data_IF_313337199020
#
_entry.id   IF_313337199020
#
_cell.length_a   1.000
_cell.length_b   1.000
_cell.length_c   1.000
_cell.angle_alpha   90.00
_cell.angle_beta   90.00
_cell.angle_gamma   90.00
#
_symmetry.space_group_name_H-M   'P 1'
#
loop_
_entity.id
_entity.type
_entity.pdbx_description
1 polymer ?
#
# COMPACT_ATOMS: atom_id res chain seq x y z
N UNK A 1 -24.32 -4.95 -30.51
CA UNK A 1 -23.98 -4.16 -29.11
C UNK A 1 -22.62 -4.97 -29.15
N UNK A 2 -21.67 -4.38 -28.36
CA UNK A 2 -20.94 -4.89 -28.12
C UNK A 2 -20.25 -5.52 -26.77
N UNK A 3 -20.25 -7.02 -26.92
CA UNK A 3 -20.35 -7.61 -25.59
C UNK A 3 -18.35 -7.35 -24.87
N UNK A 4 -19.05 -6.50 -23.61
CA UNK A 4 -17.41 -6.85 -22.84
C UNK A 4 -17.41 -8.28 -22.04
N UNK A 5 -16.38 -8.48 -22.04
CA UNK A 5 -16.16 -9.63 -21.19
C UNK A 5 -15.11 -9.57 -20.18
N UNK A 6 -15.21 -9.91 -19.31
CA UNK A 6 -14.20 -9.23 -17.96
C UNK A 6 -13.29 -10.87 -17.71
N UNK A 7 -12.27 -10.97 -17.13
CA UNK A 7 -11.83 -12.08 -17.12
C UNK A 7 -11.62 -12.03 -15.58
N UNK A 8 -12.10 -13.19 -14.70
CA UNK A 8 -12.11 -13.34 -13.37
C UNK A 8 -11.38 -14.72 -12.64
N UNK A 9 -10.56 -14.88 -12.10
CA UNK A 9 -9.49 -16.09 -11.30
C UNK A 9 -10.39 -16.91 -10.45
N UNK A 10 -12.02 -15.58 -9.86
CA UNK A 10 -12.63 -16.87 -8.79
C UNK A 10 -13.73 -18.06 -9.49
N UNK A 11 -13.46 -18.96 -8.84
CA UNK A 11 -15.27 -19.70 -8.82
C UNK A 11 -16.52 -18.94 -8.88
N UNK A 12 -16.68 -18.61 -7.53
CA UNK A 12 -18.03 -17.74 -6.92
C UNK A 12 -18.55 -15.84 -7.59
N UNK A 13 -18.90 -15.18 -7.81
CA UNK A 13 -18.60 -14.20 -7.70
C UNK A 13 -20.51 -13.57 -7.03
N UNK A 14 -19.92 -12.82 -5.84
CA UNK A 14 -21.23 -12.46 -5.11
C UNK A 14 -21.60 -11.28 -5.61
N UNK A 15 -20.66 -10.55 -6.02
CA UNK A 15 -21.11 -8.99 -6.52
C UNK A 15 -20.18 -8.46 -7.18
N UNK A 16 -20.82 -7.21 -8.64
CA UNK A 16 -20.19 -7.06 -9.40
C UNK A 16 -19.96 -5.44 -9.36
N UNK A 17 -19.59 -4.59 -9.13
CA UNK A 17 -19.84 -3.31 -8.88
C UNK A 17 -18.78 -1.96 -9.72
N UNK A 18 -19.85 -1.46 -10.43
CA UNK A 18 -18.78 -0.12 -11.32
C UNK A 18 -18.70 0.77 -10.51
N UNK A 19 -17.61 1.13 -10.39
CA UNK A 19 -17.32 2.41 -9.04
C UNK A 19 -16.53 3.39 -10.33
N UNK A 20 -17.20 4.38 -10.17
CA UNK A 20 -16.70 5.66 -11.08
C UNK A 20 -15.73 5.84 -10.46
N UNK A 21 -14.58 6.20 -11.36
CA UNK A 21 -13.42 7.05 -10.77
C UNK A 21 -12.94 7.98 -11.93
N UNK A 22 -11.56 8.86 -11.30
CA UNK A 22 -11.32 9.65 -12.45
C UNK A 22 -10.32 9.40 -13.67
N UNK A 23 -11.31 9.31 -14.67
CA UNK A 23 -10.88 9.37 -15.84
C UNK A 23 -10.90 7.58 -16.14
N UNK A 24 -11.44 7.09 -15.02
CA UNK A 24 -12.16 5.39 -15.66
C UNK A 24 -13.10 4.95 -14.49
N UNK A 25 -13.67 3.52 -15.05
CA UNK A 25 -14.81 2.72 -14.30
C UNK A 25 -13.51 1.15 -13.42
N UNK A 26 -13.56 1.53 -12.32
CA UNK A 26 -13.01 0.52 -11.17
C UNK A 26 -14.24 -0.49 -11.11
N UNK A 27 -13.68 -1.47 -12.00
CA UNK A 27 -14.81 -2.63 -11.77
C UNK A 27 -14.53 -3.89 -10.44
N UNK A 28 -14.86 -3.42 -9.59
CA UNK A 28 -14.43 -4.65 -7.93
C UNK A 28 -16.06 -5.74 -8.39
N UNK A 29 -14.95 -7.22 -8.03
CA UNK A 29 -15.51 -7.79 -8.34
C UNK A 29 -15.12 -8.83 -6.80
N UNK A 30 -16.47 -8.94 -6.08
CA UNK A 30 -16.69 -8.88 -4.94
C UNK A 30 -17.00 -10.72 -4.89
N UNK A 31 -16.25 -11.68 -3.76
CA UNK A 31 -16.38 -13.02 -3.71
C UNK A 31 -16.19 -13.56 -2.51
N UNK A 32 -16.95 -14.52 -1.81
CA UNK A 32 -16.23 -15.02 -0.48
C UNK A 32 -14.97 -15.78 -0.74
N UNK A 33 -14.20 -15.76 0.26
CA UNK A 33 -12.78 -16.56 0.50
C UNK A 33 -12.83 -16.99 1.43
N UNK A 34 -13.41 -18.61 1.22
CA UNK A 34 -12.65 -19.00 2.68
C UNK A 34 -11.31 -18.71 2.94
N UNK A 35 -11.58 -18.48 4.77
CA UNK A 35 -10.51 -18.49 5.37
C UNK A 35 -9.94 -19.76 5.75
N UNK A 36 -8.48 -20.08 5.86
CA UNK A 36 -7.78 -21.04 5.82
C UNK A 36 -8.19 -21.45 7.25
N UNK A 37 -8.95 -22.74 7.89
CA UNK A 37 -9.06 -23.13 9.42
C UNK A 37 -7.39 -23.11 9.93
N UNK A 38 -7.26 -22.29 11.33
CA UNK A 38 -6.48 -21.81 12.08
C UNK A 38 -5.82 -23.26 12.18
N UNK A 39 -4.40 -23.89 11.43
CA UNK A 39 -3.55 -24.59 12.70
C UNK A 39 -3.07 -24.45 13.69
N UNK A 40 -3.41 -25.22 14.67
CA UNK A 40 -2.67 -24.87 15.80
C UNK A 40 -1.73 -25.95 16.50
N UNK A 41 -0.23 -24.79 16.33
CA UNK A 41 0.46 -25.11 16.26
C UNK A 41 1.37 -24.97 17.55
N UNK A 42 2.13 -25.59 18.14
CA UNK A 42 3.05 -25.35 19.30
C UNK A 42 4.13 -24.47 19.42
N UNK A 43 4.53 -23.86 17.81
CA UNK A 43 5.20 -22.96 17.15
C UNK A 43 4.55 -21.48 17.34
N UNK A 44 5.31 -20.98 17.31
CA UNK A 44 4.53 -19.16 17.71
C UNK A 44 6.16 -18.14 16.66
N UNK A 45 5.69 -17.23 15.80
CA UNK A 45 6.55 -16.65 15.51
C UNK A 45 5.60 -14.95 15.87
N UNK A 46 7.07 -14.15 16.49
CA UNK A 46 6.44 -12.86 16.82
C UNK A 46 6.97 -11.94 15.66
N UNK A 47 6.80 -11.19 15.68
CA UNK A 47 6.75 -10.07 14.48
C UNK A 47 6.80 -8.76 15.29
N UNK A 48 8.39 -8.03 14.95
CA UNK A 48 7.97 -6.69 15.40
C UNK A 48 8.52 -5.86 14.42
N UNK A 49 7.78 -4.42 14.16
CA UNK A 49 7.84 -3.37 12.68
C UNK A 49 8.39 -2.38 12.99
N UNK A 50 9.36 -1.74 12.68
CA UNK A 50 10.36 -0.90 12.79
C UNK A 50 10.60 -0.29 11.59
N UNK A 51 11.06 0.99 11.91
CA UNK A 51 11.71 1.72 10.58
C UNK A 51 12.39 1.46 10.15
N UNK A 52 14.11 1.16 10.97
CA UNK A 52 15.55 0.81 10.45
C UNK A 52 15.73 -0.23 10.42
N UNK A 53 14.82 -1.27 11.27
CA UNK A 53 14.63 -2.68 10.73
C UNK A 53 13.03 -2.40 10.93
N UNK A 54 12.97 -2.90 9.23
CA UNK A 54 11.95 -2.84 8.95
C UNK A 54 10.54 -3.88 9.34
N UNK A 55 11.32 -4.80 9.68
CA UNK A 55 10.77 -6.61 10.16
C UNK A 55 11.83 -6.99 10.74
N UNK A 56 11.46 -7.25 12.21
CA UNK A 56 12.65 -8.12 13.18
C UNK A 56 11.13 -9.77 13.60
N UNK A 57 11.40 -10.83 12.53
CA UNK A 57 10.49 -12.50 12.78
C UNK A 57 11.41 -13.07 13.41
N UNK A 58 10.74 -13.44 14.84
CA UNK A 58 11.58 -14.66 15.05
C UNK A 58 10.78 -15.54 15.60
N UNK A 59 11.17 -16.75 15.68
CA UNK A 59 9.89 -18.12 16.15
C UNK A 59 11.05 -18.72 16.83
N UNK A 60 10.23 -19.78 17.92
CA UNK A 60 10.85 -20.56 18.78
C UNK A 60 10.95 -22.17 18.15
N UNK A 61 10.21 -21.99 16.74
CA UNK A 61 10.77 -23.29 15.66
C UNK A 61 12.26 -23.95 15.68
N UNK A 62 12.43 -24.90 15.84
CA UNK A 62 14.01 -25.25 16.01
C UNK A 62 14.29 -24.94 14.64
N UNK A 63 16.22 -24.54 14.10
CA UNK A 63 16.70 -24.53 12.77
C UNK A 63 16.25 -23.61 12.05
N UNK A 64 14.90 -22.60 12.64
CA UNK A 64 14.55 -21.48 11.70
C UNK A 64 15.40 -20.17 12.47
N UNK A 65 16.25 -19.36 10.90
CA UNK A 65 17.10 -18.82 11.96
C UNK A 65 16.36 -17.13 12.03
N UNK A 66 16.22 -16.38 12.73
CA UNK A 66 15.35 -14.40 12.77
C UNK A 66 15.69 -14.15 11.61
N UNK A 67 14.70 -13.40 11.20
CA UNK A 67 15.00 -12.59 9.85
C UNK A 67 14.95 -10.90 10.42
N UNK A 68 15.60 -10.60 10.00
CA UNK A 68 15.79 -8.89 9.89
C UNK A 68 15.73 -8.07 8.59
N UNK A 69 14.75 -7.02 8.25
CA UNK A 69 14.06 -6.84 7.05
C UNK A 69 14.89 -5.48 6.99
N UNK A 70 16.03 -5.33 7.00
CA UNK A 70 16.45 -3.57 6.21
C UNK A 70 15.25 -2.42 5.66
N UNK A 71 15.12 -1.67 6.96
CA UNK A 71 13.90 -0.39 6.54
C UNK A 71 14.51 1.09 6.02
N UNK A 72 16.07 0.88 6.31
CA UNK A 72 16.29 2.17 5.61
C UNK A 72 16.63 2.68 4.65
N UNK A 73 15.82 1.85 3.25
CA UNK A 73 15.34 2.14 1.74
C UNK A 73 14.07 2.89 1.75
N UNK A 74 13.27 2.14 2.62
CA UNK A 74 11.90 2.61 2.60
C UNK A 74 11.97 4.25 3.72
N UNK A 75 12.68 4.26 4.35
CA UNK A 75 12.70 5.81 5.38
C UNK A 75 13.39 6.90 4.21
N UNK A 76 14.52 6.51 3.32
CA UNK A 76 15.30 7.13 2.71
C UNK A 76 14.35 7.49 1.64
N UNK A 77 13.25 7.37 0.88
CA UNK A 77 12.30 7.43 0.01
C UNK A 77 11.14 8.48 1.08
N UNK A 78 11.15 7.84 2.06
CA UNK A 78 10.15 9.13 2.56
C UNK A 78 10.65 10.19 3.41
N UNK A 79 11.98 10.15 3.46
CA UNK A 79 12.77 11.71 3.48
C UNK A 79 12.99 12.34 2.14
N UNK A 80 12.95 11.49 0.81
CA UNK A 80 12.44 12.46 -0.14
C UNK A 80 11.66 13.01 -0.34
N UNK A 81 10.47 12.30 -0.10
CA UNK A 81 8.99 12.70 -0.08
C UNK A 81 8.95 14.43 0.92
N UNK A 82 9.01 14.04 2.00
CA UNK A 82 9.11 14.86 3.04
C UNK A 82 9.84 16.30 2.77
N UNK A 83 11.25 16.25 2.22
CA UNK A 83 11.67 17.00 1.76
C UNK A 83 11.19 17.75 0.69
N UNK A 84 10.47 17.14 -0.78
CA UNK A 84 9.39 17.65 -1.59
C UNK A 84 8.44 18.35 -0.85
N UNK A 85 7.81 17.91 -0.17
CA UNK A 85 6.44 18.31 0.64
C UNK A 85 6.80 19.45 1.23
N UNK A 86 7.75 19.80 2.08
CA UNK A 86 8.42 20.52 2.34
C UNK A 86 8.92 22.40 1.57
N UNK A 87 9.36 21.93 0.66
CA UNK A 87 9.00 22.81 -0.17
C UNK A 87 8.22 23.38 -0.77
N UNK A 88 6.96 22.40 -1.39
CA UNK A 88 5.52 23.42 -1.70
C UNK A 88 4.70 23.32 -0.50
N UNK A 89 4.91 23.13 0.38
CA UNK A 89 4.28 23.61 2.15
C UNK A 89 4.65 25.40 1.72
N UNK A 90 6.23 25.61 1.79
CA UNK A 90 6.56 26.87 2.08
C UNK A 90 5.99 27.91 1.06
N UNK A 91 5.72 27.36 -0.17
CA UNK A 91 5.05 28.61 -1.11
C UNK A 91 3.64 28.43 -1.25
N UNK A 92 2.96 27.68 -0.60
CA UNK A 92 1.32 27.68 -0.03
C UNK A 92 1.17 28.86 1.37
N UNK A 93 2.64 28.38 2.05
CA UNK A 93 2.22 29.10 2.99
C UNK A 93 2.66 30.99 3.39
N UNK A 94 3.35 31.16 2.32
CA UNK A 94 3.75 33.01 1.55
C UNK A 94 2.15 33.41 0.97
N UNK A 95 2.37 35.20 1.21
CA UNK A 95 1.32 35.68 0.67
C UNK A 95 0.30 35.43 -0.69
N UNK A 96 1.07 34.47 -0.86
CA UNK A 96 0.85 34.14 -2.56
C UNK A 96 0.31 32.79 -2.88
N UNK A 97 -0.90 32.37 -2.88
CA UNK A 97 -1.76 31.74 -3.00
C UNK A 97 -1.40 31.24 -4.74
N UNK A 98 -0.59 30.20 -4.99
CA UNK A 98 -0.48 29.62 -6.19
C UNK A 98 -1.19 28.47 -6.72
N UNK A 99 -2.54 28.15 -7.34
CA UNK A 99 -3.11 26.84 -7.43
C UNK A 99 -2.17 25.73 -8.31
N UNK A 100 -1.42 26.24 -8.57
CA UNK A 100 -0.36 24.84 -9.23
C UNK A 100 0.71 24.50 -8.28
N UNK A 101 0.84 24.57 -6.29
CA UNK A 101 1.25 24.40 -5.68
C UNK A 101 0.62 23.31 -4.94
N UNK A 102 -0.73 23.54 -5.01
CA UNK A 102 -1.88 22.86 -3.90
C UNK A 102 -2.09 21.79 -5.07
N UNK A 103 -2.10 22.03 -6.50
CA UNK A 103 -2.54 20.52 -7.52
C UNK A 103 -1.50 19.77 -7.58
N UNK A 104 -0.24 20.36 -6.89
CA UNK A 104 0.95 19.73 -7.36
C UNK A 104 1.38 19.36 -5.87
N UNK A 105 1.08 19.58 -4.70
CA UNK A 105 1.10 19.15 -3.49
C UNK A 105 -0.19 17.13 -3.74
N UNK A 106 -1.26 17.23 -3.46
CA UNK A 106 -2.27 16.78 -4.00
C UNK A 106 -1.93 15.31 -4.92
N UNK A 107 -1.26 15.73 -6.06
CA UNK A 107 -0.89 14.78 -6.94
C UNK A 107 0.23 14.09 -6.69
N UNK A 108 1.12 14.51 -5.52
CA UNK A 108 2.40 14.05 -4.80
C UNK A 108 1.55 13.27 -3.51
N UNK A 109 1.05 13.44 -2.63
CA UNK A 109 0.22 12.52 -2.01
C UNK A 109 -0.55 11.37 -2.47
N UNK A 110 -1.22 11.24 -3.74
CA UNK A 110 -1.69 10.47 -4.24
C UNK A 110 -0.75 9.43 -4.67
N UNK A 111 0.37 9.73 -5.47
CA UNK A 111 1.58 9.21 -5.59
C UNK A 111 2.37 8.60 -4.21
N UNK A 112 2.25 9.16 -3.17
CA UNK A 112 3.12 8.41 -1.89
C UNK A 112 2.17 7.70 -1.47
N UNK A 113 0.73 7.52 -1.65
CA UNK A 113 -0.32 6.06 -1.14
C UNK A 113 0.22 5.27 -2.36
N UNK A 114 0.08 5.54 -3.57
CA UNK A 114 0.48 4.39 -4.30
C UNK A 114 1.66 3.79 -4.09
N UNK A 115 2.61 4.32 -3.93
CA UNK A 115 3.95 3.73 -3.77
C UNK A 115 3.82 3.02 -2.40
N UNK A 116 3.23 3.28 -1.53
CA UNK A 116 3.01 2.59 -0.09
C UNK A 116 2.26 1.01 -0.59
N UNK A 117 1.03 1.61 -1.11
CA UNK A 117 0.20 0.18 -1.79
C UNK A 117 1.68 -0.79 -2.36
N UNK A 118 2.20 -0.36 -3.63
CA UNK A 118 3.23 -1.06 -4.23
C UNK A 118 4.24 -1.95 -3.52
N UNK A 119 4.85 -1.60 -2.23
CA UNK A 119 5.81 -1.93 -1.70
C UNK A 119 4.96 -3.28 -0.93
N UNK A 120 3.65 -2.90 -0.29
CA UNK A 120 3.06 -4.42 0.66
C UNK A 120 2.76 -5.25 -0.20
N UNK A 121 2.73 -5.16 -1.58
CA UNK A 121 2.00 -5.91 -2.31
C UNK A 121 2.85 -6.60 -3.68
N UNK A 122 4.01 -5.88 -4.14
CA UNK A 122 5.34 -7.07 -3.90
C UNK A 122 5.92 -7.89 -3.36
#
# INVERSE_FOLDING_TARGET
>A
MSDIKIPVVVESVVEVRIVPATGCYVIEVVYEKTEQQRIESKYVAGIDLGIDRLVALATNKPGVKPLLINGKPLKSVNQLYNKRKAKYQTHLKGRIFLPNYALKMRSMHEHQELKTMYFFNT
#
